data_IF_965688967593
#
_entry.id   IF_965688967593
#
_cell.length_a   1.000
_cell.length_b   1.000
_cell.length_c   1.000
_cell.angle_alpha   90.00
_cell.angle_beta   90.00
_cell.angle_gamma   90.00
#
_symmetry.space_group_name_H-M   'P 1'
#
loop_
_entity.id
_entity.type
_entity.pdbx_description
1 polymer ?
#
# COMPACT_ATOMS: atom_id res chain seq x y z
N UNK A 1 -5.03 27.13 16.51
CA UNK A 1 -4.52 26.70 15.43
C UNK A 1 -4.31 25.34 15.59
N UNK A 2 -5.39 25.05 14.29
CA UNK A 2 -4.76 23.37 14.11
C UNK A 2 -3.74 22.65 12.90
N UNK A 3 -3.51 22.44 14.03
CA UNK A 3 -1.66 22.18 13.33
C UNK A 3 -1.78 20.92 12.95
N UNK A 4 -2.97 20.08 13.06
CA UNK A 4 -2.74 18.84 12.57
C UNK A 4 -3.35 18.72 10.92
N UNK A 5 -3.76 20.14 10.60
CA UNK A 5 -4.53 20.81 9.34
C UNK A 5 -3.81 20.51 8.08
N UNK A 6 -2.63 20.78 8.00
CA UNK A 6 -1.70 21.00 6.74
C UNK A 6 -1.26 19.23 6.47
N UNK A 7 -0.37 19.15 7.53
CA UNK A 7 -0.26 17.54 7.10
C UNK A 7 -0.91 16.20 6.90
N UNK A 8 -2.01 16.72 7.41
CA UNK A 8 -3.26 15.74 6.70
C UNK A 8 -3.57 16.04 5.62
N UNK A 9 -3.29 17.30 4.89
CA UNK A 9 -3.80 17.24 3.93
C UNK A 9 -2.73 16.82 2.82
N UNK A 10 -1.59 17.46 3.11
CA UNK A 10 -0.36 17.02 2.33
C UNK A 10 -0.54 15.12 2.15
N UNK A 11 -0.63 14.81 3.52
CA UNK A 11 -0.39 12.87 3.31
C UNK A 11 -1.85 12.68 2.76
N UNK A 12 -2.76 13.37 2.79
CA UNK A 12 -4.03 13.05 1.40
C UNK A 12 -3.62 12.71 0.43
N UNK A 13 -3.33 14.41 -0.20
CA UNK A 13 -2.62 14.84 -1.33
C UNK A 13 -1.96 13.58 -2.23
N UNK A 14 -0.84 13.49 -1.45
CA UNK A 14 0.14 12.17 -1.95
C UNK A 14 -0.57 11.29 -2.34
N UNK A 15 -2.06 10.76 -1.09
CA UNK A 15 -1.99 9.15 -1.74
C UNK A 15 -3.07 9.38 -2.32
N UNK A 16 -3.82 10.54 -2.54
CA UNK A 16 -5.13 10.75 -3.78
C UNK A 16 -4.08 10.18 -5.04
N UNK A 17 -2.85 11.62 -4.97
CA UNK A 17 -1.85 11.17 -6.46
C UNK A 17 -1.56 9.68 -6.51
N UNK A 18 -1.15 8.88 -5.14
CA UNK A 18 -0.60 7.31 -5.82
C UNK A 18 -1.91 6.68 -6.03
N UNK A 19 -3.32 6.68 -5.64
CA UNK A 19 -4.38 6.17 -5.83
C UNK A 19 -4.76 6.01 -7.48
N UNK A 20 -4.46 7.76 -8.16
CA UNK A 20 -4.87 8.36 -9.32
C UNK A 20 -4.13 7.35 -10.19
N UNK A 21 -2.84 7.40 -10.01
CA UNK A 21 -1.91 6.78 -10.96
C UNK A 21 -2.17 5.35 -10.95
N UNK A 22 -2.27 4.62 -9.98
CA UNK A 22 -2.85 2.80 -9.90
C UNK A 22 -3.64 2.95 -10.68
N UNK A 23 -5.22 3.55 -10.62
CA UNK A 23 -5.74 3.35 -11.55
C UNK A 23 -6.12 3.64 -12.61
N UNK A 24 -5.08 4.90 -13.15
CA UNK A 24 -4.69 4.72 -14.45
C UNK A 24 -3.86 3.51 -14.99
N UNK A 25 -3.20 2.76 -14.03
CA UNK A 25 -2.59 2.01 -14.58
C UNK A 25 -3.73 0.48 -14.46
N UNK A 26 -4.39 0.63 -13.87
CA UNK A 26 -5.79 -0.29 -13.82
C UNK A 26 -6.79 -0.63 -15.07
N UNK A 27 -6.86 0.58 -15.72
CA UNK A 27 -7.39 0.90 -16.97
C UNK A 27 -6.51 0.70 -18.21
N UNK A 28 -5.26 0.99 -18.04
CA UNK A 28 -4.41 0.46 -19.28
C UNK A 28 -4.31 -0.97 -19.07
N UNK A 29 -4.12 -1.68 -18.23
CA UNK A 29 -4.29 -3.11 -17.77
C UNK A 29 -5.11 -3.59 -18.58
N UNK A 30 -6.57 -3.29 -17.95
CA UNK A 30 -7.53 -4.05 -18.66
C UNK A 30 -7.81 -3.62 -20.41
N UNK A 31 -7.81 -2.61 -20.64
CA UNK A 31 -7.60 -2.25 -21.92
C UNK A 31 -6.50 -2.93 -22.87
N UNK A 32 -5.51 -3.16 -22.31
CA UNK A 32 -4.44 -3.69 -23.10
C UNK A 32 -4.98 -5.31 -23.31
N UNK A 33 -5.37 -6.11 -21.94
CA UNK A 33 -5.72 -7.37 -22.42
C UNK A 33 -7.20 -7.34 -23.04
N UNK A 34 -7.77 -6.83 -23.28
CA UNK A 34 -9.04 -6.63 -24.26
C UNK A 34 -8.95 -6.11 -25.39
N UNK A 35 -7.70 -5.86 -26.00
CA UNK A 35 -7.74 -4.85 -27.08
C UNK A 35 -7.44 -5.87 -28.15
N UNK A 36 -8.02 -5.43 -29.51
CA UNK A 36 -7.36 -7.05 -30.53
C UNK A 36 -6.49 -6.10 -31.14
N UNK A 37 -6.05 -4.56 -31.24
CA UNK A 37 -5.04 -3.98 -32.24
C UNK A 37 -3.81 -4.41 -31.52
N UNK A 38 -2.55 -4.40 -32.11
CA UNK A 38 -1.40 -4.19 -31.44
C UNK A 38 -0.84 -2.73 -31.36
N UNK A 39 -1.41 -1.65 -32.30
CA UNK A 39 -1.20 -0.05 -31.92
C UNK A 39 -1.56 0.24 -30.60
N UNK A 40 -3.15 -0.04 -29.71
CA UNK A 40 -3.88 -0.48 -28.86
C UNK A 40 -3.42 -1.11 -27.51
N UNK A 41 -2.67 -2.27 -27.83
CA UNK A 41 -2.28 -2.69 -26.68
C UNK A 41 -0.96 -1.91 -26.66
N UNK A 42 0.21 -1.33 -27.19
CA UNK A 42 1.25 -0.59 -27.43
C UNK A 42 1.19 0.96 -27.01
N UNK A 43 -0.13 1.43 -27.21
CA UNK A 43 -0.83 3.11 -26.28
C UNK A 43 -1.00 1.99 -24.92
N UNK A 44 -1.77 1.24 -24.50
CA UNK A 44 -1.56 0.67 -22.90
C UNK A 44 -0.46 0.07 -22.35
N UNK A 45 -0.09 -0.27 -22.55
CA UNK A 45 1.32 -0.82 -22.05
C UNK A 45 1.65 1.02 -21.92
N UNK A 46 1.90 1.59 -22.75
CA UNK A 46 2.50 2.94 -22.42
C UNK A 46 1.94 3.62 -21.23
N UNK A 47 0.22 3.94 -21.19
CA UNK A 47 -0.60 4.04 -20.63
C UNK A 47 -0.20 4.02 -19.18
N UNK A 48 0.28 2.41 -18.80
CA UNK A 48 0.11 1.32 -17.39
C UNK A 48 1.69 1.98 -16.56
N UNK A 49 2.60 1.92 -17.71
CA UNK A 49 3.59 2.55 -17.20
C UNK A 49 3.52 3.47 -17.00
N UNK A 50 3.32 4.91 -17.30
CA UNK A 50 3.26 6.06 -16.53
C UNK A 50 2.17 6.19 -15.42
N UNK A 51 0.93 5.49 -15.57
CA UNK A 51 0.50 5.06 -14.17
C UNK A 51 0.95 4.75 -12.82
N UNK A 52 1.70 3.44 -13.38
CA UNK A 52 2.64 2.89 -12.58
C UNK A 52 3.50 4.11 -11.67
N UNK A 53 4.12 4.61 -12.68
CA UNK A 53 5.30 6.02 -12.69
C UNK A 53 4.91 6.98 -11.46
N UNK A 54 3.58 7.28 -11.88
CA UNK A 54 3.04 8.43 -11.19
C UNK A 54 2.66 8.22 -9.71
N UNK A 55 1.88 6.58 -9.64
CA UNK A 55 1.41 6.17 -8.47
C UNK A 55 2.65 5.87 -7.84
N UNK A 56 3.57 5.02 -8.10
CA UNK A 56 5.16 5.37 -6.91
C UNK A 56 5.68 6.33 -7.01
N UNK A 57 5.60 7.54 -7.99
CA UNK A 57 6.28 9.09 -7.60
C UNK A 57 5.91 9.44 -6.64
N UNK A 58 4.22 9.46 -6.23
CA UNK A 58 4.04 9.75 -4.99
C UNK A 58 4.11 8.97 -3.44
N UNK A 59 3.94 7.91 -3.87
CA UNK A 59 3.86 6.52 -3.09
C UNK A 59 5.39 6.99 -2.40
N UNK A 60 6.44 6.89 -2.51
CA UNK A 60 7.34 7.05 -2.45
C UNK A 60 7.86 8.27 -0.94
N UNK A 61 7.15 9.05 -1.64
CA UNK A 61 6.98 10.39 -0.41
C UNK A 61 5.80 10.36 0.73
N UNK A 62 4.76 8.97 0.63
CA UNK A 62 3.90 9.00 1.49
C UNK A 62 4.59 8.70 2.63
N UNK A 63 5.77 8.23 3.32
CA UNK A 63 6.21 7.51 4.45
C UNK A 63 6.35 9.36 4.75
N UNK A 64 6.94 9.70 4.40
CA UNK A 64 7.31 11.07 5.10
C UNK A 64 5.87 12.18 5.26
N UNK A 65 5.31 12.02 4.61
CA UNK A 65 3.99 12.82 5.22
C UNK A 65 3.47 11.92 5.86
N UNK A 66 3.15 10.56 6.24
CA UNK A 66 2.91 10.37 7.35
C UNK A 66 3.54 10.49 8.62
N UNK A 67 4.73 10.57 8.40
CA UNK A 67 5.64 11.07 9.76
C UNK A 67 5.34 11.98 10.11
N UNK A 68 5.26 13.19 8.97
CA UNK A 68 5.27 14.21 9.89
C UNK A 68 3.68 14.71 10.39
N UNK A 69 2.70 13.79 9.32
CA UNK A 69 0.95 14.06 10.10
C UNK A 69 1.32 13.06 11.76
N UNK A 70 1.68 12.03 11.49
CA UNK A 70 2.16 11.73 13.24
C UNK A 70 2.57 12.12 14.27
N UNK A 71 4.32 12.92 13.68
CA UNK A 71 4.35 13.93 14.53
C UNK A 71 3.66 15.07 15.52
N UNK A 72 3.03 15.58 14.60
CA UNK A 72 1.62 16.28 15.31
C UNK A 72 0.69 16.26 15.86
N UNK A 73 0.60 14.74 15.80
CA UNK A 73 -0.54 13.86 17.11
C UNK A 73 0.09 13.80 18.25
N UNK A 74 1.15 12.89 17.70
CA UNK A 74 2.02 12.59 19.18
C UNK A 74 2.42 13.80 20.04
N UNK A 75 2.68 15.30 19.46
CA UNK A 75 2.65 16.40 20.24
C UNK A 75 1.69 17.08 20.72
N UNK A 76 0.64 16.49 20.02
CA UNK A 76 -0.76 17.17 20.80
C UNK A 76 -1.35 16.21 21.86
N UNK A 77 -0.89 14.90 22.15
CA UNK A 77 -1.47 13.96 22.83
C UNK A 77 -0.85 12.83 23.15
N UNK A 78 0.40 12.49 24.20
CA UNK A 78 1.14 11.57 24.00
C UNK A 78 0.27 10.12 24.07
N UNK A 79 -1.05 9.91 24.46
CA UNK A 79 -1.54 8.60 24.17
C UNK A 79 -2.11 8.46 23.17
N UNK A 80 -2.12 9.43 22.15
CA UNK A 80 -2.27 8.92 20.88
C UNK A 80 -1.55 8.24 20.11
N UNK A 81 -0.14 8.08 20.69
CA UNK A 81 0.76 7.59 20.31
C UNK A 81 0.72 6.32 20.49
N UNK A 82 0.80 5.61 22.32
CA UNK A 82 0.58 4.77 23.10
C UNK A 82 -0.83 4.03 22.09
N UNK A 83 -2.08 4.55 21.65
CA UNK A 83 -3.14 4.11 21.26
C UNK A 83 -2.71 3.27 20.13
N UNK A 84 -2.24 4.20 19.18
CA UNK A 84 -2.04 3.87 17.88
C UNK A 84 -0.62 3.01 17.57
N UNK A 85 0.42 2.80 18.41
CA UNK A 85 1.72 2.18 17.86
C UNK A 85 2.01 0.85 18.51
N UNK A 86 1.47 0.67 19.79
CA UNK A 86 1.57 -0.06 20.90
C UNK A 86 0.18 -0.84 21.70
N UNK A 87 -0.88 0.30 21.33
CA UNK A 87 -2.41 -1.01 21.57
C UNK A 87 -2.99 -1.04 20.83
N UNK A 88 -4.33 -1.10 21.13
CA UNK A 88 -5.29 -1.45 19.77
C UNK A 88 -5.49 -1.54 18.76
N UNK A 89 -4.77 -0.40 18.57
CA UNK A 89 -4.22 0.15 16.67
C UNK A 89 -2.85 -0.17 16.44
N UNK A 90 -2.37 -1.18 17.16
CA UNK A 90 -1.19 -1.17 16.71
C UNK A 90 -0.96 -1.98 15.58
N UNK A 91 -1.62 -3.48 15.56
CA UNK A 91 -2.35 -4.57 14.30
C UNK A 91 -2.68 -3.87 13.17
N UNK A 92 -3.41 -2.62 13.17
CA UNK A 92 -3.89 -1.85 12.03
C UNK A 92 -2.84 -1.33 11.69
N UNK A 93 -1.68 -0.85 12.17
CA UNK A 93 -0.32 -0.37 11.26
C UNK A 93 0.59 -1.20 11.02
N UNK A 94 0.37 -2.22 11.97
CA UNK A 94 1.29 -3.68 11.03
C UNK A 94 0.90 -3.70 9.86
N UNK A 95 -0.87 -3.98 9.47
CA UNK A 95 -1.20 -4.47 8.76
C UNK A 95 -1.33 -3.54 7.72
N UNK A 96 -1.43 -1.66 7.84
CA UNK A 96 -1.25 -0.80 6.95
C UNK A 96 0.17 -1.24 6.05
N UNK A 97 1.21 -1.11 7.13
CA UNK A 97 2.73 -1.16 6.18
C UNK A 97 2.89 -2.53 5.59
N UNK A 98 2.38 -3.83 5.84
CA UNK A 98 2.30 -5.01 4.74
C UNK A 98 1.16 -4.56 3.91
N UNK A 99 0.36 -3.60 3.46
CA UNK A 99 -0.39 -2.95 2.84
C UNK A 99 1.17 -2.22 1.52
N UNK A 100 1.82 -1.40 2.43
CA UNK A 100 2.18 -0.65 1.34
C UNK A 100 3.73 -1.45 0.70
N UNK A 101 4.14 -1.77 1.72
CA UNK A 101 4.97 -3.52 1.24
C UNK A 101 4.61 -4.05 -0.27
N UNK A 102 3.38 -4.59 -0.24
CA UNK A 102 2.61 -5.18 -1.30
C UNK A 102 2.76 -3.79 -2.20
N UNK A 103 2.38 -2.90 -2.24
CA UNK A 103 2.38 -1.77 -3.40
C UNK A 103 3.71 -1.58 -3.66
N UNK A 104 4.37 -1.41 -3.28
CA UNK A 104 5.89 -1.42 -3.39
C UNK A 104 6.42 -2.72 -3.96
N UNK A 105 6.47 -3.71 -3.59
CA UNK A 105 6.55 -5.17 -4.04
C UNK A 105 5.62 -5.23 -5.18
N UNK A 106 4.51 -4.98 -5.56
CA UNK A 106 4.03 -4.99 -6.60
C UNK A 106 4.35 -3.93 -7.96
N UNK A 107 4.37 -3.05 -7.47
CA UNK A 107 4.97 -1.81 -8.35
C UNK A 107 6.71 -1.97 -9.09
N UNK A 108 7.41 -2.76 -8.49
CA UNK A 108 8.54 -3.13 -8.58
C UNK A 108 8.68 -4.02 -9.58
N UNK A 109 7.73 -5.02 -8.94
CA UNK A 109 7.39 -6.47 -10.12
C UNK A 109 7.00 -6.01 -11.53
N UNK A 110 6.02 -5.37 -11.59
CA UNK A 110 5.71 -4.38 -12.90
C UNK A 110 6.64 -4.02 -13.35
N UNK A 111 7.49 -3.01 -12.67
CA UNK A 111 9.22 -2.57 -13.75
C UNK A 111 9.83 -3.04 -14.03
N UNK A 112 10.13 -4.72 -13.07
CA UNK A 112 10.81 -5.96 -13.68
C UNK A 112 10.45 -6.66 -15.49
N UNK A 113 9.47 -6.74 -14.36
CA UNK A 113 8.52 -7.26 -16.32
C UNK A 113 8.24 -6.42 -17.03
N UNK A 114 8.46 -5.04 -17.22
CA UNK A 114 8.23 -4.34 -17.70
C UNK A 114 9.66 -4.01 -18.36
N UNK A 115 10.66 -4.23 -17.70
CA UNK A 115 12.14 -4.36 -18.35
C UNK A 115 12.38 -5.11 -19.29
N UNK A 116 12.11 -6.03 -18.94
CA UNK A 116 12.31 -7.61 -20.23
C UNK A 116 12.04 -7.17 -21.83
N UNK A 117 10.81 -6.09 -21.96
CA UNK A 117 10.38 -5.61 -23.25
C UNK A 117 11.17 -4.42 -23.80
N UNK A 118 12.60 -3.86 -23.34
CA UNK A 118 14.00 -3.25 -23.84
C UNK A 118 14.48 -4.44 -24.37
N UNK A 119 15.06 -3.46 -25.31
CA UNK A 119 16.24 -4.36 -26.11
C UNK A 119 17.46 -4.19 -25.16
N UNK A 120 18.06 -5.26 -24.97
CA UNK A 120 19.27 -5.55 -24.39
C UNK A 120 19.27 -5.30 -22.90
N UNK A 121 18.22 -4.84 -22.38
CA UNK A 121 18.13 -4.87 -20.89
C UNK A 121 17.93 -6.51 -19.81
N UNK A 122 18.56 -7.20 -20.35
CA UNK A 122 18.65 -8.33 -19.79
C UNK A 122 19.42 -8.77 -18.66
N UNK A 123 20.88 -7.91 -19.03
CA UNK A 123 22.01 -7.52 -18.55
C UNK A 123 21.68 -6.95 -16.77
N UNK A 124 20.17 -5.87 -16.83
CA UNK A 124 19.56 -5.37 -15.43
C UNK A 124 19.04 -6.04 -14.84
N UNK A 125 18.76 -7.90 -15.03
CA UNK A 125 18.46 -8.93 -14.38
C UNK A 125 18.71 -9.22 -12.93
N UNK A 126 20.14 -9.15 -12.83
CA UNK A 126 20.78 -9.32 -11.80
C UNK A 126 20.25 -8.48 -10.60
N UNK A 127 20.68 -7.49 -11.29
CA UNK A 127 19.98 -6.18 -10.35
C UNK A 127 19.23 -6.00 -9.83
N UNK A 128 17.76 -6.57 -10.64
CA UNK A 128 16.61 -6.70 -10.47
C UNK A 128 16.25 -7.22 -9.02
N UNK A 129 16.68 -8.71 -9.28
CA UNK A 129 16.72 -10.06 -8.45
C UNK A 129 16.88 -9.55 -6.61
N UNK A 130 18.36 -8.83 -6.97
CA UNK A 130 18.84 -7.86 -5.66
C UNK A 130 17.88 -7.21 -5.18
N UNK A 131 17.43 -6.10 -6.00
CA UNK A 131 16.18 -5.47 -5.45
C UNK A 131 15.52 -5.89 -4.83
N UNK A 132 14.72 -6.87 -5.33
CA UNK A 132 13.54 -7.43 -5.23
C UNK A 132 13.75 -8.48 -3.86
N UNK A 133 14.77 -9.16 -3.33
CA UNK A 133 15.24 -9.42 -2.62
C UNK A 133 15.25 -8.72 -1.38
N UNK A 134 15.70 -7.50 -1.49
CA UNK A 134 15.80 -6.55 -0.05
C UNK A 134 14.32 -6.07 -0.46
N UNK A 135 13.19 -6.04 -1.09
CA UNK A 135 12.69 -5.66 -0.41
C UNK A 135 11.16 -6.40 -0.03
N UNK A 136 11.27 -8.23 -0.20
CA UNK A 136 11.64 -9.00 0.78
C UNK A 136 11.56 -9.01 1.88
N UNK A 137 12.97 -8.72 2.10
CA UNK A 137 13.60 -8.40 3.28
C UNK A 137 13.25 -7.95 4.30
N UNK A 138 12.94 -6.37 3.90
CA UNK A 138 12.60 -5.14 4.47
C UNK A 138 10.65 -5.36 4.76
N UNK A 139 10.04 -6.13 3.83
CA UNK A 139 8.67 -6.61 3.94
C UNK A 139 8.52 -7.62 5.25
N UNK A 140 9.37 -8.44 5.16
CA UNK A 140 9.35 -9.49 6.33
C UNK A 140 9.89 -8.72 7.48
N UNK A 141 10.59 -7.79 8.03
CA UNK A 141 10.70 -6.76 9.47
C UNK A 141 9.73 -6.42 9.30
N UNK A 142 8.86 -5.59 8.33
CA UNK A 142 7.87 -4.99 9.02
C UNK A 142 6.77 -5.95 9.44
N UNK A 143 6.82 -6.96 9.04
CA UNK A 143 5.30 -7.62 9.52
C UNK A 143 5.69 -8.03 10.91
N UNK A 144 6.99 -8.62 11.20
CA UNK A 144 7.61 -8.92 12.84
C UNK A 144 6.64 -7.79 13.16
N UNK A 145 5.96 -8.44 14.46
CA UNK A 145 5.50 -8.04 15.61
C UNK A 145 6.50 -7.69 16.76
N UNK A 146 6.08 -6.69 17.49
CA UNK A 146 6.74 -7.00 19.14
C UNK A 146 6.48 -7.79 20.23
N UNK A 147 5.38 -7.85 20.02
CA UNK A 147 4.70 -9.12 20.66
C UNK A 147 2.79 -9.52 20.08
N UNK A 148 2.68 -10.74 20.12
CA UNK A 148 1.34 -11.25 19.70
C UNK A 148 -0.32 -10.87 20.42
N UNK A 149 0.12 -9.79 21.35
CA UNK A 149 -1.45 -9.78 21.74
C UNK A 149 -1.88 -8.43 21.11
N UNK A 150 -3.12 -8.32 21.33
CA UNK A 150 -4.17 -7.71 20.37
C UNK A 150 -4.09 -6.13 20.58
N UNK A 151 -4.10 -6.21 22.65
CA UNK A 151 -3.71 -4.92 22.95
C UNK A 151 -3.32 -4.99 24.79
N UNK A 152 -2.52 -3.97 25.05
CA UNK A 152 -2.21 -3.80 26.72
C UNK A 152 -2.78 -4.53 27.55
N UNK A 153 -3.99 -4.80 27.53
CA UNK A 153 -4.66 -5.29 28.76
C UNK A 153 -4.93 -6.75 28.55
N UNK A 154 -4.71 -7.44 27.05
CA UNK A 154 -4.83 -8.88 27.18
C UNK A 154 -4.54 -9.28 27.62
N UNK A 155 -5.24 -10.70 28.03
CA UNK A 155 -4.44 -11.83 28.74
C UNK A 155 -4.73 -12.92 28.05
N UNK A 156 -2.92 -13.90 27.98
CA UNK A 156 -2.74 -14.77 27.48
C UNK A 156 -3.75 -16.05 27.49
N UNK A 157 -4.33 -16.42 26.21
CA UNK A 157 -5.08 -17.55 26.04
C UNK A 157 -5.19 -18.56 26.93
N UNK A 158 -5.61 -19.18 27.45
CA UNK A 158 -5.52 -20.95 28.20
C UNK A 158 -5.24 -21.64 27.50
N UNK A 159 -4.14 -22.47 28.88
CA UNK A 159 -2.96 -23.06 27.83
C UNK A 159 -1.91 -22.62 26.86
N UNK A 160 -1.58 -21.49 27.09
CA UNK A 160 -0.45 -20.63 26.44
C UNK A 160 -0.06 -19.63 26.63
N UNK A 161 1.10 -20.04 27.21
CA UNK A 161 2.26 -19.24 27.98
C UNK A 161 2.29 -17.36 27.32
N UNK A 162 2.54 -16.78 28.30
CA UNK A 162 2.64 -14.86 28.00
C UNK A 162 3.82 -15.26 27.10
N UNK A 163 5.38 -15.94 27.59
CA UNK A 163 6.71 -15.58 26.88
C UNK A 163 5.92 -16.64 25.31
N UNK A 164 5.05 -17.58 24.59
CA UNK A 164 4.85 -17.53 23.87
C UNK A 164 4.48 -16.69 22.98
N UNK A 165 3.77 -15.55 23.06
CA UNK A 165 3.44 -14.34 22.64
C UNK A 165 4.30 -13.65 22.31
N UNK A 166 5.14 -13.43 23.30
CA UNK A 166 6.43 -12.05 22.74
C UNK A 166 7.78 -12.39 21.80
N UNK A 167 7.80 -11.93 21.26
CA UNK A 167 9.05 -12.26 19.99
C UNK A 167 10.64 -12.64 21.19
N UNK A 168 11.39 -14.01 20.94
CA UNK A 168 12.14 -14.15 21.36
C UNK A 168 13.52 -12.87 21.60
N UNK A 169 14.24 -12.92 22.77
CA UNK A 169 14.94 -11.70 23.35
C UNK A 169 15.93 -11.57 22.27
N UNK A 170 16.57 -12.33 21.33
CA UNK A 170 17.25 -12.30 20.45
C UNK A 170 17.14 -11.63 19.32
N UNK A 171 15.43 -12.08 18.84
CA UNK A 171 14.98 -10.89 17.88
C UNK A 171 14.10 -10.00 17.55
N UNK A 172 13.60 -9.58 19.30
CA UNK A 172 13.06 -8.33 19.55
C UNK A 172 13.49 -7.30 19.09
N UNK A 173 14.60 -7.12 18.69
CA UNK A 173 14.90 -5.88 17.78
C UNK A 173 14.27 -5.51 16.64
N UNK A 174 13.72 -7.10 15.85
CA UNK A 174 13.47 -6.84 14.53
C UNK A 174 11.67 -6.30 14.73
N UNK A 175 11.11 -6.42 16.25
CA UNK A 175 9.56 -5.60 16.40
C UNK A 175 9.88 -4.21 16.47
N UNK A 176 10.53 -3.45 16.32
CA UNK A 176 11.12 -1.45 16.90
C UNK A 176 11.29 -1.30 15.97
N UNK A 177 10.38 -0.03 15.97
CA UNK A 177 10.34 0.71 15.20
C UNK A 177 11.48 1.31 14.24
N UNK A 178 12.51 1.31 14.77
CA UNK A 178 13.81 2.04 14.11
C UNK A 178 14.18 0.66 12.78
N UNK A 179 14.15 -0.88 13.10
CA UNK A 179 13.88 -1.29 12.11
C UNK A 179 13.15 -1.43 11.37
N UNK A 180 11.59 -1.21 11.70
CA UNK A 180 10.84 -1.00 10.26
C UNK A 180 10.62 0.68 9.92
N UNK A 181 11.43 1.55 10.36
CA UNK A 181 11.53 2.45 9.72
C UNK A 181 13.32 2.27 9.16
N UNK A 182 14.35 1.99 9.19
CA UNK A 182 15.23 1.24 8.30
C UNK A 182 14.76 0.36 7.02
N UNK A 183 13.66 -0.68 7.48
CA UNK A 183 12.89 -1.50 6.16
C UNK A 183 12.87 -0.43 5.74
N UNK A 184 11.69 0.22 5.42
CA UNK A 184 11.23 1.39 4.77
C UNK A 184 11.92 2.18 4.02
N UNK A 185 12.53 2.38 4.75
CA UNK A 185 13.69 3.50 3.99
C UNK A 185 14.59 2.62 2.83
N UNK A 186 15.29 1.35 3.13
CA UNK A 186 15.65 0.16 2.31
C UNK A 186 14.93 0.26 1.17
N UNK A 187 13.68 -0.09 1.35
CA UNK A 187 12.52 -0.14 0.00
C UNK A 187 12.22 0.67 -0.87
N UNK A 188 12.75 2.05 -0.18
CA UNK A 188 12.32 3.30 -1.07
C UNK A 188 13.08 3.72 -1.90
N UNK A 189 14.88 3.38 -1.50
CA UNK A 189 15.88 3.77 -2.02
C UNK A 189 16.06 2.56 -3.14
N UNK A 190 15.62 1.48 -2.50
CA UNK A 190 15.41 0.29 -3.99
C UNK A 190 14.51 0.90 -5.07
N UNK A 191 13.30 0.82 -4.56
CA UNK A 191 12.15 1.23 -5.42
C UNK A 191 12.87 2.40 -6.09
N UNK A 192 13.27 3.41 -5.69
CA UNK A 192 14.44 4.28 -6.47
C UNK A 192 15.16 3.85 -7.69
N UNK A 193 16.02 2.93 -7.56
CA UNK A 193 16.89 2.45 -7.90
C UNK A 193 16.54 1.73 -9.25
N UNK A 194 15.45 0.61 -8.74
CA UNK A 194 14.54 0.51 -9.92
C UNK A 194 14.16 1.47 -11.33
N UNK A 195 13.59 2.71 -10.46
CA UNK A 195 13.73 3.70 -12.03
C UNK A 195 14.26 4.07 -12.36
N UNK A 196 15.48 4.00 -11.76
CA UNK A 196 17.10 4.18 -12.34
C UNK A 196 17.52 3.74 -13.41
N UNK A 197 17.56 2.38 -12.67
CA UNK A 197 17.89 0.91 -13.75
C UNK A 197 17.12 1.13 -15.15
N UNK A 198 15.80 1.20 -15.05
CA UNK A 198 15.01 1.39 -15.69
C UNK A 198 14.79 2.65 -16.90
N UNK A 199 15.35 3.40 -16.72
CA UNK A 199 16.02 4.47 -17.47
C UNK A 199 17.00 4.45 -18.13
N UNK A 200 17.81 3.83 -17.21
CA UNK A 200 18.89 3.30 -17.95
C UNK A 200 19.14 2.53 -18.93
N UNK A 201 18.08 1.30 -19.07
CA UNK A 201 17.51 0.43 -19.71
C UNK A 201 17.11 1.27 -21.44
N UNK A 202 15.85 2.20 -20.68
CA UNK A 202 15.48 2.77 -21.81
C UNK A 202 16.83 3.78 -23.06
N UNK A 203 17.50 4.39 -22.42
CA UNK A 203 18.68 4.97 -22.62
C UNK A 203 19.12 4.14 -23.50
N UNK A 204 19.79 2.87 -23.39
CA UNK A 204 20.33 2.13 -23.92
C UNK A 204 19.94 0.84 -24.86
N UNK A 205 18.11 0.73 -24.57
CA UNK A 205 17.91 -0.08 -25.89
C UNK A 205 16.31 0.42 -26.23
N UNK A 206 15.99 0.11 -27.34
CA UNK A 206 14.73 0.22 -28.05
C UNK A 206 14.14 -0.28 -26.98
N UNK A 207 12.70 0.29 -26.70
CA UNK A 207 11.47 -0.16 -25.82
C UNK A 207 10.17 -0.60 -27.14
N UNK A 208 9.81 -2.09 -26.87
CA UNK A 208 8.96 -2.74 -27.71
C UNK A 208 7.81 -2.45 -26.92
N UNK A 209 6.92 -1.84 -27.13
CA UNK A 209 5.69 -1.21 -26.87
C UNK A 209 4.62 -2.22 -27.26
N UNK A 210 3.45 -3.27 -26.11
CA UNK A 210 3.00 -3.69 -26.83
C UNK A 210 3.52 -5.64 -26.28
N UNK A 211 4.60 -5.38 -26.29
CA UNK A 211 5.57 -6.81 -25.83
C UNK A 211 5.86 -7.04 -24.73
N UNK A 212 5.11 -6.13 -23.92
CA UNK A 212 5.17 -6.83 -21.95
C UNK A 212 4.52 -7.96 -21.96
N UNK A 213 4.84 -9.08 -20.81
CA UNK A 213 4.67 -9.93 -20.17
C UNK A 213 3.49 -9.87 -19.77
N UNK A 214 1.71 -10.81 -20.32
CA UNK A 214 0.74 -10.57 -19.60
C UNK A 214 0.50 -10.51 -18.25
N UNK A 215 1.88 -11.31 -17.44
CA UNK A 215 1.63 -11.12 -15.96
C UNK A 215 1.80 -9.49 -15.58
N UNK A 216 2.40 -8.90 -16.10
CA UNK A 216 2.87 -7.63 -15.79
C UNK A 216 1.42 -6.77 -15.57
N UNK A 217 0.33 -7.11 -15.99
CA UNK A 217 -1.37 -6.53 -16.16
C UNK A 217 -1.78 -7.01 -15.32
N UNK A 218 -1.82 -8.15 -14.82
CA UNK A 218 -2.64 -8.89 -13.69
C UNK A 218 -1.53 -8.20 -12.16
N UNK A 219 -0.42 -7.87 -12.16
CA UNK A 219 0.02 -7.27 -11.24
C UNK A 219 -0.49 -5.73 -11.55
N UNK A 220 -0.82 -4.92 -12.65
CA UNK A 220 -1.04 -3.52 -12.49
C UNK A 220 -2.85 -3.36 -12.21
N UNK A 221 -3.47 -4.76 -12.13
CA UNK A 221 -4.52 -5.37 -11.92
C UNK A 221 -4.48 -5.10 -10.17
N UNK A 222 -3.92 -5.87 -9.48
CA UNK A 222 -3.55 -6.31 -8.25
C UNK A 222 -3.36 -4.93 -7.26
N UNK A 223 -2.42 -4.03 -7.69
CA UNK A 223 -2.05 -2.96 -7.09
C UNK A 223 -3.18 -2.12 -6.76
N UNK A 224 -4.06 -1.58 -7.11
CA UNK A 224 -5.48 -0.74 -7.24
C UNK A 224 -6.21 -1.70 -5.98
N UNK A 225 -6.39 -2.84 -6.22
CA UNK A 225 -6.82 -3.79 -5.48
C UNK A 225 -6.57 -3.59 -4.03
N UNK A 226 -5.39 -3.91 -3.82
CA UNK A 226 -4.37 -3.58 -2.58
C UNK A 226 -4.46 -2.17 -2.05
N UNK A 227 -4.58 -0.95 -2.95
CA UNK A 227 -4.78 0.32 -2.68
C UNK A 227 -6.12 0.57 -1.88
N UNK A 228 -7.19 0.38 -2.44
CA UNK A 228 -8.29 -0.07 -1.92
C UNK A 228 -8.87 0.14 -1.31
N UNK A 229 -8.30 -1.29 -0.38
CA UNK A 229 -8.59 -1.91 0.60
C UNK A 229 -7.16 -1.08 1.85
N UNK A 230 -6.34 -0.69 1.36
CA UNK A 230 -5.43 -0.35 1.83
C UNK A 230 -5.89 1.34 2.92
N UNK A 231 -6.60 1.99 2.01
CA UNK A 231 -7.37 3.38 2.07
C UNK A 231 -8.20 3.14 3.11
N UNK A 232 -9.69 2.00 3.03
CA UNK A 232 -10.62 1.32 3.81
C UNK A 232 -10.05 1.30 5.31
N UNK A 233 -8.44 0.49 5.44
CA UNK A 233 -8.16 0.11 6.49
C UNK A 233 -7.65 1.87 7.22
N UNK A 234 -7.31 2.54 6.65
CA UNK A 234 -6.77 3.68 6.98
C UNK A 234 -8.48 5.22 7.41
N UNK A 235 -9.10 4.84 6.47
CA UNK A 235 -10.27 5.39 7.33
C UNK A 235 -10.81 4.50 8.53
N UNK A 236 -10.84 3.37 8.56
CA UNK A 236 -11.21 3.14 10.35
C UNK A 236 -9.77 3.58 11.51
N UNK A 237 -8.79 3.63 10.61
CA UNK A 237 -7.84 3.96 11.63
C UNK A 237 -8.37 5.50 12.27
N UNK A 238 -8.31 6.55 11.07
CA UNK A 238 -8.82 7.84 11.68
C UNK A 238 -9.84 7.65 12.32
N UNK A 239 -10.71 7.52 12.06
CA UNK A 239 -12.44 7.29 13.15
C UNK A 239 -12.04 6.27 14.40
N UNK A 240 -11.41 5.41 14.46
CA UNK A 240 -11.01 4.77 15.68
C UNK A 240 -9.61 5.58 16.87
N UNK A 241 -8.92 6.44 15.96
CA UNK A 241 -7.78 6.93 16.83
C UNK A 241 -8.72 8.36 18.22
N UNK A 242 -9.57 8.46 17.51
CA UNK A 242 -10.53 9.47 18.36
C UNK A 242 -11.39 8.69 19.29
N UNK A 243 -10.96 7.34 20.14
CA UNK A 243 -10.79 6.59 21.04
C UNK A 243 -12.57 6.59 21.21
N UNK A 244 -12.98 7.35 22.39
CA UNK A 244 -14.48 7.12 23.11
C UNK A 244 -14.80 8.65 22.99
N UNK A 245 -14.47 9.48 22.11
CA UNK A 245 -15.07 10.64 21.50
C UNK A 245 -15.69 10.82 19.78
N UNK A 246 -17.03 11.37 19.81
CA UNK A 246 -17.00 11.42 18.70
C UNK A 246 -16.18 12.54 18.44
N UNK A 247 -16.24 13.80 18.78
CA UNK A 247 -14.82 14.94 18.55
C UNK A 247 -14.18 15.27 19.72
N UNK A 248 -12.78 14.76 19.59
CA UNK A 248 -11.69 14.71 20.11
C UNK A 248 -11.53 15.72 21.31
N UNK A 249 -11.30 15.00 22.23
CA UNK A 249 -10.76 15.92 23.74
C UNK A 249 -12.74 16.95 24.13
N UNK A 250 -13.47 17.05 22.92
CA UNK A 250 -14.93 17.44 23.86
C UNK A 250 -16.10 17.08 23.32
N UNK A 251 -15.87 15.90 22.86
CA UNK A 251 -17.62 15.16 23.05
C UNK A 251 -17.09 13.76 23.40
N UNK A 252 -17.36 13.54 24.66
CA UNK A 252 -17.05 11.86 24.82
C UNK A 252 -18.17 10.87 25.07
N UNK A 253 -18.21 9.93 24.04
CA UNK A 253 -19.18 8.74 24.18
C UNK A 253 -19.27 8.08 25.41
N UNK A 254 -20.11 8.63 26.52
CA UNK A 254 -20.03 7.69 28.07
C UNK A 254 -21.05 6.43 28.14
N UNK A 255 -21.53 5.72 26.88
CA UNK A 255 -22.38 4.99 26.28
C UNK A 255 -22.11 3.60 26.92
N UNK A 256 -22.47 2.67 27.10
CA UNK A 256 -21.90 1.45 27.35
C UNK A 256 -21.36 0.90 25.43
N UNK A 257 -22.11 1.13 24.58
CA UNK A 257 -21.77 1.15 23.17
C UNK A 257 -20.87 1.35 22.99
N UNK A 258 -19.66 2.13 23.37
CA UNK A 258 -18.65 2.80 22.56
C UNK A 258 -17.37 1.46 22.53
N UNK A 259 -16.91 0.97 21.90
CA UNK A 259 -15.66 0.00 21.44
C UNK A 259 -15.17 0.55 20.38
N UNK A 260 -13.58 -0.45 20.36
CA UNK A 260 -12.64 -0.02 19.32
C UNK A 260 -13.05 -1.36 18.65
N UNK A 261 -13.62 -1.36 17.60
CA UNK A 261 -13.59 -2.45 16.56
C UNK A 261 -12.17 -3.16 16.16
N UNK A 262 -12.21 -4.52 16.10
CA UNK A 262 -11.24 -5.32 16.65
C UNK A 262 -10.81 -5.41 14.39
N UNK A 263 -9.35 -5.00 14.49
CA UNK A 263 -8.70 -5.69 13.39
C UNK A 263 -9.93 -6.46 12.11
N UNK A 264 -9.49 -7.49 13.36
CA UNK A 264 -10.49 -8.55 11.51
C UNK A 264 -12.22 -8.47 11.45
N UNK A 265 -12.73 -7.35 12.30
CA UNK A 265 -13.78 -7.06 12.15
C UNK A 265 -13.82 -5.84 10.85
N UNK A 266 -13.17 -5.07 11.19
CA UNK A 266 -12.61 -3.54 10.43
C UNK A 266 -12.38 -4.28 9.00
N UNK A 267 -11.23 -5.16 9.22
CA UNK A 267 -10.62 -5.95 8.15
C UNK A 267 -11.69 -6.54 6.89
N UNK A 268 -12.67 -7.19 7.29
CA UNK A 268 -13.69 -8.21 6.61
C UNK A 268 -15.22 -6.96 6.10
N UNK A 269 -15.15 -5.84 7.05
CA UNK A 269 -16.21 -4.90 6.82
C UNK A 269 -15.45 -3.91 5.36
N UNK A 270 -13.87 -3.73 5.44
CA UNK A 270 -13.02 -3.17 4.12
C UNK A 270 -13.15 -3.98 3.15
N UNK A 271 -13.05 -5.39 3.28
CA UNK A 271 -12.58 -6.27 2.26
C UNK A 271 -14.23 -6.61 1.62
N UNK A 272 -15.32 -6.27 1.98
CA UNK A 272 -16.99 -6.44 1.62
C UNK A 272 -16.55 -4.79 0.68
N UNK A 273 -16.21 -4.00 1.32
CA UNK A 273 -16.44 -2.30 0.63
C UNK A 273 -15.61 -2.72 -0.82
N UNK A 274 -14.29 -3.22 -0.70
CA UNK A 274 -13.57 -3.10 -1.81
C UNK A 274 -13.85 -4.25 -3.00
N UNK A 275 -14.71 -5.60 -2.21
CA UNK A 275 -15.12 -6.04 -3.59
C UNK A 275 -16.53 -5.79 -3.82
N UNK A 276 -16.96 -4.66 -3.14
CA UNK A 276 -18.45 -4.24 -4.30
C UNK A 276 -17.72 -3.06 -4.68
N UNK A 277 -16.57 -2.51 -5.01
CA UNK A 277 -16.08 -1.29 -5.26
C UNK A 277 -15.60 -1.86 -6.76
N UNK A 278 -15.25 -3.18 -6.63
CA UNK A 278 -14.33 -3.86 -8.18
C UNK A 278 -15.51 -4.49 -8.92
N UNK A 279 -16.43 -4.99 -7.85
CA UNK A 279 -17.88 -5.30 -8.67
C UNK A 279 -18.58 -3.56 -9.47
N UNK A 280 -18.17 -2.53 -9.25
CA UNK A 280 -18.94 -1.65 -9.74
C UNK A 280 -18.21 -1.40 -10.65
N UNK A 281 -16.46 -1.34 -10.67
CA UNK A 281 -15.69 -0.87 -11.56
C UNK A 281 -15.95 -1.92 -12.71
N UNK A 282 -15.74 -3.67 -12.30
CA UNK A 282 -16.70 -4.22 -13.13
C UNK A 282 -17.71 -4.15 -14.47
N UNK A 283 -18.73 -3.81 -13.78
CA UNK A 283 -19.93 -3.58 -13.96
C UNK A 283 -19.71 -1.98 -15.40
N UNK A 284 -19.28 -1.38 -14.38
CA UNK A 284 -18.91 0.16 -15.52
C UNK A 284 -18.36 -0.39 -17.17
N UNK A 285 -17.23 -1.16 -16.98
CA UNK A 285 -16.54 -1.55 -17.88
C UNK A 285 -17.44 -2.31 -18.83
N UNK A 286 -18.43 -3.57 -18.18
CA UNK A 286 -19.42 -4.05 -18.80
C UNK A 286 -20.34 -3.31 -19.70
N UNK A 287 -21.12 -2.05 -18.74
CA UNK A 287 -21.65 -1.33 -19.83
C UNK A 287 -20.90 -0.64 -21.10
N UNK A 288 -19.88 -0.19 -20.56
CA UNK A 288 -19.49 0.48 -21.80
C UNK A 288 -19.04 -0.43 -23.09
N UNK A 289 -18.90 -1.42 -22.36
CA UNK A 289 -18.14 -2.76 -24.01
C UNK A 289 -19.30 -3.33 -24.42
N UNK A 290 -20.64 -3.61 -23.85
CA UNK A 290 -21.36 -4.38 -24.19
C UNK A 290 -22.50 -3.39 -24.74
N UNK A 291 -23.06 -2.77 -24.37
CA UNK A 291 -23.96 -1.33 -24.45
C UNK A 291 -23.60 0.00 -25.49
N UNK A 292 -21.98 0.31 -25.38
CA UNK A 292 -21.48 1.04 -25.85
C UNK A 292 -21.18 0.57 -27.70
N UNK A 293 -20.90 -0.68 -27.80
CA UNK A 293 -20.58 -1.30 -29.14
C UNK A 293 -21.70 -1.81 -30.06
N UNK A 294 -22.96 -1.51 -29.45
CA UNK A 294 -24.38 -1.85 -30.32
C UNK A 294 -24.56 -0.88 -31.55
N UNK A 295 -23.76 0.14 -30.52
CA UNK A 295 -24.06 1.55 -31.66
C UNK A 295 -23.28 1.75 -33.00
N UNK A 296 -22.46 1.01 -33.53
CA UNK A 296 -21.54 1.03 -34.42
C UNK A 296 -21.84 -0.24 -35.38
#
# INVERSE_FOLDING_TARGET
DNASWWPFNLHRFLGNVTFGGFVVALFAAFMFLTSKKDEDRAFYDWMGYIGNLIGVGALITMPLAGYILSKELFIYDAQLATFMMADKLSGYFVMQGLLVVLLFLGANFYMWLSMQRIEGAARFAPHMKAIFAVLLAGGVVWVVPQNFFPDLLAKPPAGVSEQALILPERFAFLGLMVAKALAVTAIIIMTFVTYLLYRRARATGRILWGGIDPMSQYVLIFIPAVAVYLMGLMGAIRSLTRMDYHIYGAVKDVTPYWYTATLGHSSIMVAIATVVFFLLVAFVFWVGFVIGKTDE
#
